data_IF_253841952343
#
_entry.id   IF_253841952343
#
_cell.length_a   1.000
_cell.length_b   1.000
_cell.length_c   1.000
_cell.angle_alpha   90.00
_cell.angle_beta   90.00
_cell.angle_gamma   90.00
#
_symmetry.space_group_name_H-M   'P 1'
#
loop_
_entity.id
_entity.type
_entity.pdbx_description
1 polymer ?
#
# COMPACT_ATOMS: atom_id res chain seq x y z
N UNK A 1 8.81 -15.17 7.96
CA UNK A 1 8.95 -14.18 6.97
C UNK A 1 8.01 -13.61 7.50
N UNK A 2 7.90 -12.21 8.35
CA UNK A 2 7.10 -11.51 9.31
C UNK A 2 6.13 -10.61 8.31
N UNK A 3 5.11 -10.46 8.45
CA UNK A 3 4.22 -9.29 7.33
C UNK A 3 5.15 -7.69 7.77
N UNK A 4 5.01 -7.16 6.89
CA UNK A 4 5.45 -5.68 6.67
C UNK A 4 4.44 -4.53 6.74
N UNK A 5 4.13 -3.90 7.46
CA UNK A 5 2.85 -2.59 7.39
C UNK A 5 3.45 -1.41 6.94
N UNK A 6 3.14 -0.90 5.47
CA UNK A 6 3.06 0.75 5.57
C UNK A 6 2.44 1.44 5.68
N UNK A 7 2.31 2.55 6.63
CA UNK A 7 1.60 3.45 6.99
C UNK A 7 1.05 4.45 5.46
N UNK A 8 -0.25 4.91 5.37
CA UNK A 8 -0.57 5.95 4.21
C UNK A 8 -1.42 6.35 5.06
N UNK A 9 -0.68 7.86 4.47
CA UNK A 9 -1.64 9.32 5.28
C UNK A 9 -2.81 9.49 3.69
N UNK A 10 -3.50 10.81 4.03
CA UNK A 10 -4.51 11.23 3.28
C UNK A 10 -5.46 10.14 2.68
N UNK A 11 -5.46 8.37 3.10
CA UNK A 11 -6.43 7.82 2.99
C UNK A 11 -8.10 8.59 3.68
N UNK A 12 -9.04 9.11 2.62
CA UNK A 12 -10.30 9.19 3.41
C UNK A 12 -11.14 8.68 3.67
N UNK A 13 -11.09 7.29 2.63
CA UNK A 13 -12.36 6.40 2.24
C UNK A 13 -11.33 4.97 1.76
N UNK A 14 -12.52 4.27 2.03
CA UNK A 14 -12.42 3.05 1.60
C UNK A 14 -12.27 3.05 0.03
N UNK A 15 -12.08 4.02 -1.17
CA UNK A 15 -12.29 4.12 -2.31
C UNK A 15 -10.64 4.46 -2.68
N UNK A 16 -9.88 5.08 -1.71
CA UNK A 16 -8.89 5.45 -1.44
C UNK A 16 -7.86 4.14 -1.48
N UNK A 17 -7.78 2.87 -0.96
CA UNK A 17 -7.61 1.40 -0.59
C UNK A 17 -7.51 1.14 -2.05
N UNK A 18 -8.43 1.22 -2.79
CA UNK A 18 -8.96 0.59 -4.04
C UNK A 18 -7.72 1.21 -5.35
N UNK A 19 -7.88 2.54 -5.00
CA UNK A 19 -6.38 3.73 -5.92
C UNK A 19 -5.59 2.48 -5.45
N UNK A 20 -4.92 2.36 -4.47
CA UNK A 20 -3.48 2.29 -4.31
C UNK A 20 -3.56 0.45 -4.82
N UNK A 21 -4.59 -0.29 -4.46
CA UNK A 21 -4.49 -1.98 -4.78
C UNK A 21 -4.28 -1.49 -6.51
N UNK A 22 -5.18 -0.63 -7.33
CA UNK A 22 -5.02 -0.60 -8.22
C UNK A 22 -3.44 -0.42 -9.08
N UNK A 23 -2.83 0.61 -8.67
CA UNK A 23 -1.50 0.94 -9.09
C UNK A 23 -0.44 -0.35 -8.88
N UNK A 24 -1.01 -1.11 -7.68
CA UNK A 24 -0.21 -2.17 -7.69
C UNK A 24 -0.38 -3.86 -8.29
N UNK A 25 -1.71 -3.55 -8.44
CA UNK A 25 -1.91 -4.65 -9.40
C UNK A 25 -1.66 -4.51 -11.13
N UNK A 26 -1.54 -3.05 -11.20
CA UNK A 26 -1.06 -2.74 -12.54
C UNK A 26 0.81 -2.36 -12.41
N UNK A 27 1.36 -2.93 -11.73
CA UNK A 27 2.44 -2.98 -11.52
C UNK A 27 3.46 -4.10 -11.80
N UNK A 28 4.22 -3.99 -12.69
CA UNK A 28 5.01 -4.86 -13.24
C UNK A 28 6.19 -5.67 -12.90
N UNK A 29 5.83 -5.51 -11.50
CA UNK A 29 7.30 -6.11 -10.64
C UNK A 29 6.89 -7.54 -10.45
N UNK A 30 7.90 -8.60 -10.50
CA UNK A 30 7.02 -10.24 -10.59
C UNK A 30 6.72 -10.23 -9.28
N UNK A 31 5.63 -10.77 -9.00
CA UNK A 31 5.37 -10.93 -7.60
C UNK A 31 4.41 -10.61 -6.62
N UNK A 32 4.83 -9.12 -7.12
CA UNK A 32 5.10 -7.68 -6.10
C UNK A 32 3.19 -8.20 -5.49
N UNK A 33 2.24 -8.17 -6.65
CA UNK A 33 0.70 -7.94 -6.21
C UNK A 33 0.71 -9.20 -5.08
N UNK A 34 0.90 -9.90 -5.40
CA UNK A 34 0.72 -11.80 -4.83
C UNK A 34 1.19 -11.45 -3.18
N UNK A 35 2.39 -10.77 -3.30
CA UNK A 35 2.75 -10.36 -1.36
C UNK A 35 2.01 -9.35 -0.78
N UNK A 36 0.79 -8.51 -1.61
CA UNK A 36 0.13 -7.35 -0.88
C UNK A 36 -1.02 -8.62 -0.38
N UNK A 37 -0.86 -8.05 0.58
CA UNK A 37 -2.35 -8.87 1.94
C UNK A 37 -3.61 -8.53 2.07
N UNK A 38 -3.03 -7.09 2.30
CA UNK A 38 -4.53 -5.94 3.26
C UNK A 38 -3.91 -4.17 2.65
N UNK A 39 -4.91 -3.95 1.55
CA UNK A 39 -4.99 -2.30 1.81
C UNK A 39 -6.52 -1.69 1.84
N UNK A 40 -6.09 -0.72 3.25
CA UNK A 40 -7.65 -0.50 4.00
C UNK A 40 -7.12 0.96 4.61
N UNK A 41 -8.34 1.37 5.05
CA UNK A 41 -8.49 2.70 5.51
C UNK A 41 -8.34 2.60 6.96
N UNK A 42 -7.22 2.72 7.75
CA UNK A 42 -8.12 1.99 9.41
C UNK A 42 -8.48 3.41 9.98
N UNK A 43 -8.01 4.26 9.89
CA UNK A 43 -8.86 5.56 10.58
C UNK A 43 -9.08 6.72 9.63
N UNK A 44 -10.44 7.27 9.22
CA UNK A 44 -10.64 8.36 8.26
C UNK A 44 -11.05 9.57 8.81
N UNK A 45 -10.67 9.70 10.22
CA UNK A 45 -10.98 10.93 11.21
C UNK A 45 -9.69 11.55 11.01
N UNK A 46 -8.46 10.72 10.80
CA UNK A 46 -6.79 10.82 10.93
C UNK A 46 -6.71 10.73 9.16
N UNK A 47 -7.55 9.85 8.57
CA UNK A 47 -7.16 10.39 7.23
C UNK A 47 -6.05 9.09 6.66
N UNK A 48 -5.95 8.30 7.67
CA UNK A 48 -5.26 7.01 7.50
C UNK A 48 -5.23 5.82 7.21
N UNK A 49 -4.39 4.88 6.65
CA UNK A 49 -4.65 3.45 6.28
C UNK A 49 -3.34 2.66 6.48
N UNK A 50 -3.37 1.64 6.18
CA UNK A 50 -2.41 0.84 5.82
C UNK A 50 -2.05 -0.56 4.80
N UNK A 51 -1.06 -0.57 4.09
CA UNK A 51 -0.63 -1.08 2.99
C UNK A 51 0.17 -2.52 3.73
N UNK A 52 -0.34 -3.57 3.71
CA UNK A 52 0.65 -5.05 4.90
C UNK A 52 0.84 -6.14 3.20
N UNK A 53 1.90 -6.19 3.38
CA UNK A 53 2.86 -7.11 2.68
C UNK A 53 3.09 -7.95 3.47
N UNK A 54 3.08 -9.64 2.88
CA UNK A 54 3.71 -11.12 3.23
C UNK A 54 5.49 -11.08 2.58
N UNK A 55 5.95 -11.23 3.53
CA UNK A 55 7.86 -12.09 2.86
C UNK A 55 8.10 -10.95 2.21
N UNK A 56 8.07 -9.32 2.15
CA UNK A 56 8.56 -8.38 1.49
C UNK A 56 9.89 -8.40 2.01
N UNK A 57 10.35 -7.90 1.04
CA UNK A 57 12.04 -7.54 0.85
C UNK A 57 11.81 -5.25 0.93
N UNK A 58 13.10 -5.52 1.07
CA UNK A 58 13.39 -3.54 1.06
C UNK A 58 13.23 -3.38 -0.39
N UNK A 59 12.84 -3.79 -1.18
CA UNK A 59 12.89 -3.61 -2.55
C UNK A 59 11.32 -3.52 -2.81
N UNK A 60 10.58 -4.48 -2.67
CA UNK A 60 8.81 -4.76 -2.24
C UNK A 60 8.75 -3.70 -1.66
N UNK A 61 8.87 -3.27 -0.79
CA UNK A 61 8.37 -2.02 0.71
C UNK A 61 8.65 -0.95 -0.42
N UNK A 62 9.90 -0.51 -1.12
CA UNK A 62 10.34 0.40 -1.69
C UNK A 62 9.48 0.90 -2.81
N UNK A 63 9.10 -0.21 -3.71
CA UNK A 63 8.36 -0.25 -4.71
C UNK A 63 7.16 0.20 -4.16
N UNK A 64 6.35 -0.80 -3.33
CA UNK A 64 4.54 -0.31 -3.08
C UNK A 64 5.02 1.29 -2.19
N UNK A 65 5.54 1.76 -1.74
CA UNK A 65 5.63 3.42 -1.17
C UNK A 65 5.79 4.15 -2.96
N UNK A 66 6.68 3.71 -3.47
CA UNK A 66 6.83 4.62 -5.20
C UNK A 66 5.15 4.57 -5.63
N UNK A 67 4.74 3.47 -5.36
CA UNK A 67 3.09 3.15 -6.10
C UNK A 67 2.36 3.85 -4.62
N UNK A 68 1.77 3.90 -4.07
CA UNK A 68 1.37 4.59 -2.86
C UNK A 68 1.67 6.45 -3.49
N UNK A 69 2.79 6.68 -3.60
CA UNK A 69 2.86 8.24 -4.07
C UNK A 69 2.57 8.77 -5.00
N UNK A 70 2.52 7.47 -6.58
CA UNK A 70 2.01 7.56 -7.92
C UNK A 70 0.59 7.90 -7.94
N UNK A 71 -0.44 6.90 -6.64
CA UNK A 71 -1.57 6.95 -6.73
C UNK A 71 -2.51 8.23 -5.75
N UNK A 72 -1.20 9.32 -5.52
CA UNK A 72 -1.78 10.55 -4.67
C UNK A 72 -1.16 10.67 -3.04
N UNK A 73 -1.02 9.33 -2.50
CA UNK A 73 -0.83 9.58 -1.24
C UNK A 73 0.23 9.60 -0.77
N UNK A 74 0.75 9.42 0.54
CA UNK A 74 1.79 9.54 1.26
C UNK A 74 2.16 8.68 2.48
N UNK A 75 3.41 7.66 1.58
CA UNK A 75 3.57 6.59 2.75
C UNK A 75 4.51 6.85 3.75
N UNK A 76 4.24 6.52 4.66
CA UNK A 76 4.98 6.86 6.60
C UNK A 76 5.28 6.34 7.26
#
# INVERSE_FOLDING_TARGET
MGNTIIKVANMHCGSCARMIRMEIEDDTTPGLAAKVIRVETTDPATQTGEVELAGATEADVTRVKELIVKAGYQAV
#
